data_IF_627694493472
#
_entry.id   IF_627694493472
#
_cell.length_a   1.000
_cell.length_b   1.000
_cell.length_c   1.000
_cell.angle_alpha   90.00
_cell.angle_beta   90.00
_cell.angle_gamma   90.00
#
_symmetry.space_group_name_H-M   'P 1'
#
loop_
_entity.id
_entity.type
_entity.pdbx_description
1 polymer ?
#
# COMPACT_ATOMS: atom_id res chain seq x y z
N UNK A 1 64.07 -29.36 33.22
CA UNK A 1 64.51 -30.62 33.31
C UNK A 1 63.68 -31.48 33.99
N UNK A 2 62.56 -31.86 33.58
CA UNK A 2 61.52 -32.76 34.19
C UNK A 2 62.09 -33.50 34.85
N UNK A 3 60.95 -33.46 36.06
CA UNK A 3 60.41 -35.61 36.55
C UNK A 3 59.66 -35.25 38.16
N UNK A 4 58.67 -35.34 38.07
CA UNK A 4 57.69 -35.76 38.98
C UNK A 4 57.80 -37.65 39.00
N UNK A 5 57.01 -38.40 40.24
CA UNK A 5 56.61 -37.79 41.37
C UNK A 5 57.21 -38.68 42.08
N UNK A 6 55.94 -39.36 43.31
CA UNK A 6 55.35 -40.24 43.02
C UNK A 6 53.91 -39.64 43.93
N UNK A 7 52.88 -41.24 43.99
CA UNK A 7 51.50 -41.25 44.14
C UNK A 7 51.29 -41.30 46.14
N UNK A 8 49.71 -41.69 46.47
CA UNK A 8 49.16 -42.68 47.16
C UNK A 8 49.13 -42.33 48.61
N UNK A 9 48.04 -42.44 49.54
CA UNK A 9 46.99 -42.48 49.17
C UNK A 9 45.71 -42.03 50.83
N UNK A 10 44.57 -42.00 50.53
CA UNK A 10 43.40 -42.74 51.74
C UNK A 10 43.33 -41.89 52.72
N UNK A 11 42.45 -41.28 54.00
CA UNK A 11 41.17 -42.30 54.15
C UNK A 11 39.97 -41.01 55.05
N UNK A 12 38.83 -41.29 54.48
CA UNK A 12 37.43 -40.87 55.60
C UNK A 12 38.02 -39.77 57.00
N UNK A 13 37.08 -38.87 57.17
CA UNK A 13 36.04 -38.65 57.96
C UNK A 13 35.24 -37.70 57.35
N UNK A 14 33.60 -37.73 57.89
CA UNK A 14 32.07 -37.26 57.77
C UNK A 14 31.93 -36.34 58.63
N UNK A 15 30.61 -35.62 59.25
CA UNK A 15 29.76 -34.59 58.08
C UNK A 15 29.58 -33.19 59.11
N UNK A 16 29.02 -32.52 58.25
CA UNK A 16 27.80 -31.24 59.04
C UNK A 16 27.47 -30.59 57.42
N UNK A 17 26.31 -30.83 56.92
CA UNK A 17 25.33 -30.26 57.85
C UNK A 17 24.64 -28.60 57.45
N UNK A 18 23.88 -28.47 56.32
CA UNK A 18 23.19 -27.38 56.51
C UNK A 18 22.27 -27.56 55.02
N UNK A 19 21.31 -28.11 55.15
CA UNK A 19 19.85 -27.62 53.82
C UNK A 19 19.69 -25.98 53.67
N UNK A 20 19.71 -25.30 53.22
CA UNK A 20 18.86 -24.47 52.79
C UNK A 20 18.13 -24.60 50.92
N UNK A 21 16.69 -24.85 51.76
CA UNK A 21 15.55 -24.90 50.65
C UNK A 21 15.62 -23.29 49.84
N UNK A 22 14.98 -23.87 48.64
CA UNK A 22 15.05 -22.06 47.45
C UNK A 22 13.47 -21.55 47.95
N UNK A 23 13.91 -20.05 47.95
CA UNK A 23 12.71 -18.97 48.19
C UNK A 23 11.61 -18.84 47.59
N UNK A 24 10.43 -18.88 47.71
CA UNK A 24 9.31 -18.90 47.01
C UNK A 24 9.59 -17.34 46.51
N UNK A 25 9.51 -17.47 44.91
CA UNK A 25 9.08 -16.19 44.40
C UNK A 25 7.32 -15.26 44.86
N UNK A 26 7.40 -14.74 44.99
CA UNK A 26 6.36 -13.88 45.57
C UNK A 26 5.37 -13.62 44.07
N UNK A 27 4.52 -14.34 43.56
CA UNK A 27 3.43 -14.54 42.56
C UNK A 27 2.71 -12.76 42.65
N UNK A 28 3.32 -11.74 41.99
CA UNK A 28 2.53 -10.34 42.12
C UNK A 28 1.41 -11.03 41.11
N UNK A 29 0.09 -10.21 41.56
CA UNK A 29 -0.96 -10.33 40.86
C UNK A 29 -1.01 -10.00 39.29
N UNK A 30 -1.33 -10.07 38.40
CA UNK A 30 -2.10 -9.49 36.77
C UNK A 30 -2.39 -8.10 36.94
N UNK A 31 -1.79 -7.30 36.14
CA UNK A 31 -1.83 -6.14 35.87
C UNK A 31 -3.48 -6.18 35.23
N UNK A 32 -4.60 -4.90 35.47
CA UNK A 32 -5.61 -5.09 34.67
C UNK A 32 -5.80 -5.24 33.33
N UNK A 33 -4.42 -4.58 32.18
CA UNK A 33 -4.31 -5.20 30.77
C UNK A 33 -4.27 -6.31 31.13
N UNK A 34 -3.67 -7.23 31.57
CA UNK A 34 -3.81 -8.82 31.07
C UNK A 34 -4.71 -9.84 31.59
N UNK A 35 -5.62 -9.03 32.05
CA UNK A 35 -6.98 -9.43 32.79
C UNK A 35 -8.09 -9.00 30.95
N UNK A 36 -7.75 -8.43 30.80
CA UNK A 36 -8.63 -7.57 29.82
C UNK A 36 -8.09 -8.13 28.33
N UNK A 37 -6.93 -8.97 28.39
CA UNK A 37 -6.53 -9.02 27.04
C UNK A 37 -7.10 -11.08 26.68
N UNK A 38 -6.90 -11.29 28.09
CA UNK A 38 -7.72 -12.78 28.65
C UNK A 38 -8.60 -13.33 28.06
N UNK A 39 -9.84 -12.12 28.53
CA UNK A 39 -10.99 -11.76 28.16
C UNK A 39 -11.52 -11.83 26.82
N UNK A 40 -11.06 -10.88 26.02
CA UNK A 40 -11.14 -11.44 24.98
C UNK A 40 -10.31 -12.35 23.74
N UNK A 41 -10.14 -13.70 24.32
CA UNK A 41 -10.13 -14.67 23.56
C UNK A 41 -10.76 -16.22 24.10
N UNK A 42 -11.68 -15.58 25.06
CA UNK A 42 -12.79 -16.77 25.22
C UNK A 42 -13.78 -16.43 24.95
N UNK A 43 -14.48 -15.18 24.29
CA UNK A 43 -16.00 -15.03 23.89
C UNK A 43 -16.39 -15.74 22.69
N UNK A 44 -15.75 -16.68 22.62
CA UNK A 44 -16.21 -16.90 20.47
C UNK A 44 -16.88 -18.08 20.86
N UNK A 45 -18.40 -18.03 20.17
CA UNK A 45 -18.70 -19.44 20.30
C UNK A 45 -18.43 -20.53 18.98
N UNK A 46 -18.99 -21.63 19.63
CA UNK A 46 -18.12 -22.84 19.09
C UNK A 46 -18.39 -23.07 16.98
N UNK A 47 -17.67 -23.40 16.22
CA UNK A 47 -18.02 -23.44 14.69
C UNK A 47 -18.71 -24.26 14.72
N UNK A 48 -19.86 -24.77 14.28
CA UNK A 48 -20.68 -25.77 14.02
C UNK A 48 -20.19 -26.56 12.56
N UNK A 49 -19.55 -27.23 12.23
CA UNK A 49 -18.87 -27.67 10.98
C UNK A 49 -20.44 -28.13 10.32
N UNK A 50 -20.21 -27.29 8.89
CA UNK A 50 -21.38 -27.16 7.89
C UNK A 50 -20.66 -27.61 6.89
N UNK A 51 -21.43 -29.17 6.54
CA UNK A 51 -20.54 -29.67 5.28
C UNK A 51 -20.79 -29.03 3.97
N UNK A 52 -20.14 -29.05 3.05
CA UNK A 52 -20.11 -28.63 1.88
C UNK A 52 -21.12 -29.37 0.61
N UNK A 53 -21.97 -28.58 0.12
CA UNK A 53 -22.68 -29.13 -0.49
C UNK A 53 -22.09 -29.82 -1.86
N UNK A 54 -22.91 -30.60 -2.96
CA UNK A 54 -21.72 -31.64 -3.69
C UNK A 54 -22.52 -30.47 -5.51
N UNK A 55 -21.06 -30.87 -5.93
CA UNK A 55 -21.41 -30.52 -7.54
C UNK A 55 -21.67 -30.78 -8.51
N UNK A 56 -22.88 -30.27 -9.59
CA UNK A 56 -23.21 -30.83 -10.30
C UNK A 56 -22.47 -31.35 -11.84
N UNK A 57 -22.70 -32.82 -12.16
CA UNK A 57 -22.02 -32.75 -13.00
C UNK A 57 -23.28 -33.21 -14.19
N UNK A 58 -22.80 -32.75 -15.79
CA UNK A 58 -23.49 -33.08 -16.53
C UNK A 58 -22.24 -33.32 -17.79
N UNK A 59 -22.54 -34.70 -18.68
CA UNK A 59 -21.82 -35.10 -19.51
C UNK A 59 -23.02 -34.92 -20.88
N UNK A 60 -22.26 -34.17 -22.18
CA UNK A 60 -22.59 -34.53 -23.49
C UNK A 60 -22.06 -33.93 -24.31
N UNK A 61 -20.99 -35.13 -24.95
CA UNK A 61 -21.23 -35.49 -26.04
C UNK A 61 -21.11 -35.34 -27.76
N UNK A 62 -20.39 -35.39 -28.52
CA UNK A 62 -19.43 -34.72 -29.70
C UNK A 62 -20.41 -34.78 -30.70
N UNK A 63 -20.69 -34.70 -31.70
CA UNK A 63 -19.76 -35.95 -32.85
C UNK A 63 -19.28 -35.20 -33.67
N UNK A 64 -18.52 -35.97 -34.41
CA UNK A 64 -17.00 -35.97 -35.19
C UNK A 64 -17.41 -35.46 -36.82
N UNK A 65 -16.76 -35.07 -37.47
CA UNK A 65 -15.97 -35.36 -38.55
C UNK A 65 -14.64 -34.28 -39.12
N UNK A 66 -13.63 -35.34 -39.61
CA UNK A 66 -12.46 -35.34 -40.32
C UNK A 66 -12.15 -34.30 -41.34
N UNK A 67 -11.11 -33.57 -41.64
CA UNK A 67 -9.69 -33.47 -41.22
C UNK A 67 -8.86 -32.78 -42.44
N UNK A 68 -7.59 -31.75 -42.06
CA UNK A 68 -7.01 -31.53 -42.94
C UNK A 68 -5.75 -30.69 -41.77
N UNK A 69 -4.38 -30.87 -41.36
CA UNK A 69 -3.52 -30.22 -41.39
C UNK A 69 -3.27 -28.61 -41.95
N UNK A 70 -2.47 -28.05 -40.96
CA UNK A 70 -1.62 -27.07 -41.06
C UNK A 70 -1.15 -26.22 -40.20
N UNK A 71 -0.27 -26.31 -39.97
CA UNK A 71 0.25 -25.25 -38.52
C UNK A 71 0.55 -23.73 -39.03
N UNK A 72 0.73 -22.83 -38.12
CA UNK A 72 -0.01 -21.62 -37.93
C UNK A 72 1.09 -20.56 -38.31
N UNK A 73 0.45 -19.14 -38.55
CA UNK A 73 0.58 -18.00 -38.85
C UNK A 73 0.45 -16.63 -37.94
N UNK A 74 1.22 -16.01 -38.14
CA UNK A 74 1.41 -14.41 -37.36
C UNK A 74 0.43 -13.65 -37.51
N UNK A 75 0.69 -12.57 -35.81
CA UNK A 75 0.26 -11.05 -36.21
C UNK A 75 -0.28 -10.13 -37.25
N UNK A 76 -1.14 -9.20 -36.36
CA UNK A 76 -1.54 -8.22 -37.01
C UNK A 76 -1.34 -7.20 -36.33
N UNK A 77 -0.66 -5.94 -37.34
CA UNK A 77 -0.06 -4.85 -37.17
C UNK A 77 -1.20 -3.75 -37.89
N UNK A 78 -1.35 -3.16 -37.32
CA UNK A 78 -2.39 -1.75 -38.29
C UNK A 78 -1.64 -0.54 -39.09
N UNK A 79 -2.39 -0.45 -39.74
CA UNK A 79 -1.75 0.41 -40.81
C UNK A 79 -1.06 2.08 -40.95
N UNK A 80 0.10 2.55 -41.88
CA UNK A 80 1.05 3.87 -41.85
C UNK A 80 0.05 4.02 -43.20
N UNK A 81 -0.33 4.97 -43.54
CA UNK A 81 -0.64 5.70 -45.04
C UNK A 81 -0.01 6.53 -45.42
N UNK A 82 1.37 5.91 -46.49
CA UNK A 82 1.97 6.67 -47.25
C UNK A 82 1.11 7.54 -48.80
N UNK A 83 1.00 8.72 -49.21
CA UNK A 83 2.32 9.77 -49.73
C UNK A 83 1.60 10.28 -50.63
N UNK A 84 2.20 11.52 -51.28
CA UNK A 84 3.17 11.95 -52.15
C UNK A 84 4.09 13.19 -52.44
N UNK A 85 4.83 13.05 -53.30
CA UNK A 85 5.87 14.01 -53.41
C UNK A 85 6.29 15.27 -54.64
N UNK A 86 5.97 16.21 -54.74
CA UNK A 86 6.91 16.65 -55.60
C UNK A 86 7.76 18.10 -54.82
N UNK A 87 9.05 18.43 -55.72
CA UNK A 87 10.41 18.91 -55.32
C UNK A 87 10.16 20.65 -56.02
N UNK A 88 11.55 21.45 -56.17
CA UNK A 88 11.41 22.51 -55.39
C UNK A 88 11.39 23.84 -56.09
N UNK A 89 11.51 24.85 -56.38
CA UNK A 89 12.49 25.78 -56.29
C UNK A 89 11.99 27.25 -55.76
N UNK A 90 12.83 28.40 -55.14
CA UNK A 90 12.86 30.04 -55.23
C UNK A 90 11.93 30.95 -54.52
N UNK A 91 12.58 31.54 -53.92
CA UNK A 91 12.84 33.22 -53.87
C UNK A 91 11.79 33.73 -53.25
N UNK A 92 11.64 34.44 -51.67
CA UNK A 92 11.83 35.60 -50.80
C UNK A 92 10.54 36.48 -51.05
N UNK A 93 9.96 37.09 -50.61
CA UNK A 93 9.30 38.17 -50.09
C UNK A 93 8.05 37.93 -48.48
N UNK A 94 8.84 38.92 -47.73
CA UNK A 94 7.91 39.23 -46.69
C UNK A 94 6.96 40.35 -47.05
N UNK A 95 5.81 40.68 -46.72
CA UNK A 95 5.37 40.97 -45.65
C UNK A 95 3.83 40.72 -44.84
N UNK A 96 3.91 40.72 -43.45
CA UNK A 96 2.64 41.81 -43.39
C UNK A 96 1.14 40.78 -42.72
N UNK A 97 0.76 40.58 -41.38
CA UNK A 97 0.02 40.64 -40.60
C UNK A 97 -1.81 40.23 -41.09
N UNK A 98 -2.25 39.79 -40.23
CA UNK A 98 -3.77 39.58 -40.14
C UNK A 98 -4.32 38.52 -39.56
N UNK A 99 -3.97 38.27 -38.33
CA UNK A 99 -4.65 37.56 -37.26
C UNK A 99 -5.90 37.76 -36.64
N UNK A 100 -6.96 37.31 -37.33
CA UNK A 100 -8.43 37.54 -36.64
C UNK A 100 -8.62 36.40 -35.56
N UNK A 101 -8.44 37.49 -34.48
CA UNK A 101 -8.87 36.55 -33.08
C UNK A 101 -10.27 36.26 -33.13
N UNK A 102 -10.35 34.93 -33.55
CA UNK A 102 -11.87 34.47 -32.69
C UNK A 102 -11.83 33.91 -31.80
N UNK A 103 -12.52 35.12 -31.23
CA UNK A 103 -13.20 35.47 -29.71
C UNK A 103 -14.00 34.64 -29.66
N UNK A 104 -13.53 33.33 -28.69
CA UNK A 104 -14.38 32.00 -28.24
C UNK A 104 -15.16 32.58 -26.91
N UNK A 105 -16.51 33.45 -27.31
CA UNK A 105 -16.64 34.08 -25.84
C UNK A 105 -17.22 32.69 -24.90
N UNK A 106 -16.47 33.63 -23.55
CA UNK A 106 -16.48 32.55 -22.59
C UNK A 106 -18.37 32.32 -21.44
N UNK A 107 -18.88 31.76 -22.65
CA UNK A 107 -20.30 30.90 -22.19
C UNK A 107 -20.34 30.22 -20.90
N UNK A 108 -19.64 29.93 -19.82
CA UNK A 108 -20.49 28.92 -18.80
C UNK A 108 -20.25 27.72 -19.41
N UNK A 109 -19.11 27.05 -19.33
CA UNK A 109 -19.13 25.92 -18.34
C UNK A 109 -19.84 25.77 -16.95
N UNK A 110 -20.81 25.23 -17.17
CA UNK A 110 -21.30 25.11 -16.00
C UNK A 110 -20.74 23.74 -15.53
N UNK A 111 -20.28 23.93 -14.44
CA UNK A 111 -19.62 22.26 -13.89
C UNK A 111 -20.57 21.70 -13.31
N UNK A 112 -20.92 20.61 -14.32
CA UNK A 112 -22.02 19.24 -14.53
C UNK A 112 -21.26 18.15 -13.37
N UNK A 113 -21.49 18.80 -12.05
CA UNK A 113 -21.23 18.06 -10.75
C UNK A 113 -21.95 16.58 -10.92
N UNK A 114 -21.32 15.23 -11.10
CA UNK A 114 -21.60 14.17 -11.36
C UNK A 114 -22.39 13.33 -10.23
N UNK A 115 -23.68 13.33 -10.14
CA UNK A 115 -23.97 12.74 -8.66
C UNK A 115 -23.18 11.62 -7.94
N UNK A 116 -23.49 11.26 -7.30
CA UNK A 116 -23.03 10.12 -6.01
C UNK A 116 -23.87 9.05 -5.93
N UNK A 117 -23.74 8.17 -5.52
CA UNK A 117 -24.96 7.03 -4.69
C UNK A 117 -24.97 7.37 -3.62
N UNK A 118 -26.00 7.54 -2.88
CA UNK A 118 -26.36 8.53 -1.80
C UNK A 118 -26.50 7.19 -0.39
N UNK A 119 -26.73 6.08 -1.34
CA UNK A 119 -27.45 5.11 -0.47
C UNK A 119 -26.71 3.91 -1.32
N UNK A 120 -25.90 3.04 -0.63
CA UNK A 120 -24.98 1.89 -1.06
C UNK A 120 -24.84 0.85 -0.59
N UNK A 121 -24.95 -0.12 -1.40
CA UNK A 121 -24.66 -1.73 -1.04
C UNK A 121 -22.90 -2.42 -1.48
N UNK A 122 -22.43 -2.45 -0.33
CA UNK A 122 -20.89 -3.06 -0.94
C UNK A 122 -20.74 -4.45 0.02
N UNK A 123 -19.52 -5.06 -0.57
CA UNK A 123 -18.95 -6.62 -0.02
C UNK A 123 -19.35 -6.33 1.47
N UNK A 124 -18.03 -5.05 1.76
CA UNK A 124 -17.32 -4.72 2.81
C UNK A 124 -18.56 -4.28 4.43
N UNK A 125 -19.75 -4.44 3.76
CA UNK A 125 -20.97 -3.52 4.36
C UNK A 125 -20.73 -4.30 6.11
N UNK A 126 -21.50 -5.63 5.56
CA UNK A 126 -21.66 -6.78 6.94
C UNK A 126 -20.47 -6.92 8.13
N UNK A 127 -19.22 -6.07 8.29
CA UNK A 127 -18.00 -6.59 8.86
C UNK A 127 -18.16 -5.21 9.74
N UNK A 128 -18.79 -3.83 9.17
CA UNK A 128 -18.96 -2.48 10.21
C UNK A 128 -19.95 -2.83 11.29
N UNK A 129 -19.30 -2.30 12.33
CA UNK A 129 -20.13 -2.69 13.34
C UNK A 129 -21.94 -1.42 12.83
N UNK A 130 -22.79 -1.63 13.36
CA UNK A 130 -24.12 -0.20 12.95
C UNK A 130 -23.54 0.82 13.09
N UNK A 131 -23.23 1.71 14.14
CA UNK A 131 -22.70 2.81 13.91
C UNK A 131 -21.44 3.43 13.05
N UNK A 132 -20.74 2.32 12.68
CA UNK A 132 -19.88 2.72 11.46
C UNK A 132 -20.24 2.82 10.16
N UNK A 133 -21.46 1.68 9.78
CA UNK A 133 -22.30 1.53 8.56
C UNK A 133 -23.21 3.28 9.01
N UNK A 134 -23.94 3.62 10.00
CA UNK A 134 -24.94 4.76 10.51
C UNK A 134 -24.17 5.92 9.80
N UNK A 135 -23.00 6.23 10.23
CA UNK A 135 -21.71 7.21 10.39
C UNK A 135 -21.21 7.27 8.37
N UNK A 136 -20.90 6.16 7.62
CA UNK A 136 -20.83 6.17 6.14
C UNK A 136 -22.12 6.52 5.43
N UNK A 137 -22.85 5.66 5.88
CA UNK A 137 -24.16 6.23 4.98
C UNK A 137 -25.03 7.63 5.42
N UNK A 138 -24.74 7.98 6.49
CA UNK A 138 -24.73 9.84 6.34
C UNK A 138 -23.21 10.77 5.94
N UNK A 139 -22.13 10.25 5.59
CA UNK A 139 -21.41 10.49 4.66
C UNK A 139 -21.89 10.41 3.48
N UNK A 140 -22.20 9.55 2.84
CA UNK A 140 -22.69 9.14 1.17
C UNK A 140 -23.76 10.55 0.74
N UNK A 141 -24.85 11.00 2.49
CA UNK A 141 -26.12 11.70 1.96
C UNK A 141 -25.16 13.36 1.58
N UNK A 142 -24.14 13.53 2.68
CA UNK A 142 -23.11 14.41 2.67
C UNK A 142 -22.65 14.59 1.51
N UNK A 143 -21.56 13.88 0.93
CA UNK A 143 -21.05 13.78 -0.23
C UNK A 143 -21.88 13.00 -1.13
N UNK A 144 -22.97 14.27 -1.65
CA UNK A 144 -23.58 13.65 -2.75
C UNK A 144 -23.05 13.50 -4.20
N UNK A 145 -21.82 14.50 -4.59
CA UNK A 145 -21.33 14.56 -5.95
C UNK A 145 -19.96 13.78 -6.01
N UNK A 146 -19.78 13.16 -7.08
CA UNK A 146 -18.53 12.08 -7.43
C UNK A 146 -17.79 13.19 -6.84
N UNK A 147 -17.35 14.45 -7.26
CA UNK A 147 -15.85 15.28 -7.02
C UNK A 147 -16.33 15.86 -5.87
N UNK A 148 -17.46 15.76 -4.64
CA UNK A 148 -17.33 16.08 -3.45
C UNK A 148 -15.76 15.73 -2.94
N UNK A 149 -14.91 16.78 -2.27
CA UNK A 149 -13.65 16.37 -1.51
C UNK A 149 -13.89 15.84 0.01
N UNK A 150 -13.53 14.87 0.21
CA UNK A 150 -14.06 13.82 1.32
C UNK A 150 -12.86 14.31 2.52
N UNK A 151 -11.40 14.16 1.61
CA UNK A 151 -10.18 14.13 2.32
C UNK A 151 -9.35 14.84 2.07
N UNK A 152 -8.58 15.60 2.62
CA UNK A 152 -7.57 16.68 1.93
C UNK A 152 -6.63 16.97 3.07
N UNK A 153 -5.43 16.31 2.84
CA UNK A 153 -4.20 16.22 3.48
C UNK A 153 -2.74 16.21 3.28
N UNK A 154 -2.27 17.47 3.57
CA UNK A 154 -1.05 17.72 2.53
C UNK A 154 -1.01 17.44 0.62
N UNK A 155 0.01 16.16 0.67
CA UNK A 155 -0.20 16.03 -0.87
C UNK A 155 -1.31 15.20 -1.56
N UNK A 156 -2.23 14.93 -0.21
CA UNK A 156 -3.37 13.30 -0.42
C UNK A 156 -4.28 14.08 -0.23
N UNK A 157 -5.41 14.10 -1.69
CA UNK A 157 -6.73 14.48 -1.89
C UNK A 157 -7.74 13.42 -2.07
N UNK A 158 -8.70 12.75 -1.59
CA UNK A 158 -9.31 11.85 -1.99
C UNK A 158 -10.62 12.41 -2.14
N UNK A 159 -11.48 12.21 -3.53
CA UNK A 159 -12.71 12.74 -3.83
C UNK A 159 -13.65 11.29 -3.49
N UNK A 160 -15.15 12.19 -3.20
CA UNK A 160 -16.39 10.90 -3.19
C UNK A 160 -16.37 9.79 -4.29
N UNK A 161 -15.91 9.64 -5.43
CA UNK A 161 -15.37 8.91 -6.52
C UNK A 161 -14.29 7.96 -6.14
N UNK A 162 -13.18 8.35 -5.39
CA UNK A 162 -12.30 7.07 -4.72
C UNK A 162 -12.80 6.32 -3.58
N UNK A 163 -14.04 6.78 -2.69
CA UNK A 163 -14.36 6.25 -1.82
C UNK A 163 -15.31 5.11 -2.34
N UNK A 164 -15.88 5.24 -3.37
CA UNK A 164 -16.76 4.21 -4.47
C UNK A 164 -15.97 3.51 -5.16
N UNK A 165 -14.78 3.67 -6.11
CA UNK A 165 -14.04 2.65 -6.12
C UNK A 165 -12.76 1.61 -5.01
N UNK A 166 -12.69 2.11 -4.00
CA UNK A 166 -12.57 1.43 -2.87
C UNK A 166 -13.62 0.45 -2.32
N UNK A 167 -14.65 0.72 -2.10
CA UNK A 167 -16.04 -0.10 -1.76
C UNK A 167 -16.63 -1.00 -2.69
N UNK A 168 -16.43 -0.86 -4.09
CA UNK A 168 -17.09 -1.43 -5.37
C UNK A 168 -16.45 -2.26 -6.05
N UNK A 169 -15.08 -2.89 -5.22
CA UNK A 169 -14.02 -4.22 -5.84
C UNK A 169 -13.66 -3.18 -6.99
N UNK A 170 -13.29 -1.75 -6.96
CA UNK A 170 -12.52 -1.62 -7.81
C UNK A 170 -10.50 -1.16 -7.83
N UNK A 171 -9.97 -1.32 -8.77
CA UNK A 171 -8.91 -1.07 -8.52
C UNK A 171 -8.12 0.34 -7.58
N UNK A 172 -7.45 0.40 -6.72
CA UNK A 172 -6.72 1.16 -5.85
C UNK A 172 -5.67 2.52 -7.10
N UNK A 173 -5.88 3.36 -7.16
CA UNK A 173 -4.97 4.44 -7.29
C UNK A 173 -3.95 4.76 -6.25
N UNK A 174 -3.16 5.77 -7.68
CA UNK A 174 -1.65 6.68 -6.75
C UNK A 174 -2.60 7.12 -5.55
N UNK A 175 -3.54 7.87 -5.36
CA UNK A 175 -4.33 8.97 -4.22
C UNK A 175 -4.47 7.80 -2.90
N UNK A 176 -5.14 6.85 -3.82
CA UNK A 176 -5.19 6.04 -2.49
C UNK A 176 -4.09 4.89 -2.17
N UNK A 177 -2.89 5.13 -2.34
CA UNK A 177 -2.01 4.21 -1.99
C UNK A 177 -0.74 5.21 -1.00
N UNK A 178 -1.23 6.51 -1.73
CA UNK A 178 -0.55 8.20 -0.97
C UNK A 178 -1.38 8.05 0.55
N UNK A 179 -3.04 7.93 0.22
CA UNK A 179 -3.72 7.57 1.53
C UNK A 179 -3.08 6.94 2.51
N UNK A 180 -2.78 5.59 2.24
CA UNK A 180 -2.56 4.50 3.26
C UNK A 180 -0.87 4.63 3.72
N UNK A 181 -0.60 5.09 3.02
CA UNK A 181 0.78 5.76 3.32
C UNK A 181 0.50 6.42 4.59
N UNK A 182 -0.44 8.00 4.21
CA UNK A 182 -0.35 8.73 5.30
C UNK A 182 -1.17 7.75 6.58
N UNK A 183 -1.71 7.67 6.74
CA UNK A 183 -2.70 7.03 8.47
C UNK A 183 -1.47 5.94 8.21
N UNK A 184 -0.42 5.09 7.30
CA UNK A 184 0.65 4.02 8.10
C UNK A 184 1.53 5.41 9.08
N UNK A 185 1.86 6.54 8.44
CA UNK A 185 2.74 6.99 8.98
C UNK A 185 2.51 7.71 10.61
N UNK A 186 0.91 8.36 10.57
CA UNK A 186 0.21 8.49 12.04
C UNK A 186 0.27 7.49 13.05
N UNK A 187 -0.07 6.08 13.03
CA UNK A 187 -0.01 5.06 13.16
C UNK A 187 1.68 4.88 13.71
N UNK A 188 2.09 4.99 13.00
CA UNK A 188 3.73 4.38 13.36
C UNK A 188 4.81 5.63 14.29
N UNK A 189 4.10 6.90 13.93
CA UNK A 189 4.61 7.84 14.94
C UNK A 189 3.71 8.04 16.34
N UNK A 190 2.54 7.29 16.85
CA UNK A 190 2.28 7.16 17.53
C UNK A 190 2.44 6.02 18.27
N UNK A 191 3.15 5.26 17.68
CA UNK A 191 3.80 3.43 18.49
C UNK A 191 5.21 3.41 17.80
N UNK A 192 5.95 4.05 18.55
CA UNK A 192 7.77 3.92 17.94
C UNK A 192 8.26 2.87 18.16
N UNK A 193 7.68 2.14 19.21
CA UNK A 193 8.23 1.24 20.19
C UNK A 193 7.77 -0.50 19.05
N UNK A 194 6.88 0.37 18.27
CA UNK A 194 6.42 -1.22 17.88
C UNK A 194 7.01 -1.51 16.23
N UNK A 195 7.63 -0.01 15.79
CA UNK A 195 8.05 0.22 13.98
C UNK A 195 8.94 0.62 14.17
N UNK A 196 10.08 0.24 12.93
CA UNK A 196 11.07 0.51 12.41
C UNK A 196 11.07 1.58 11.84
N UNK A 197 11.96 2.42 11.71
CA UNK A 197 12.24 3.90 10.70
C UNK A 197 12.07 3.70 9.47
N UNK A 198 11.14 4.27 8.84
CA UNK A 198 11.12 4.11 7.02
C UNK A 198 11.06 5.66 6.64
N UNK A 199 11.06 5.38 5.39
CA UNK A 199 10.86 6.72 4.39
C UNK A 199 9.96 6.14 3.35
N UNK A 200 8.83 6.85 3.16
CA UNK A 200 8.09 6.70 2.08
C UNK A 200 8.66 7.27 1.26
N UNK A 201 8.33 6.47 -0.26
CA UNK A 201 8.40 7.02 -1.16
C UNK A 201 7.02 7.27 -2.60
N UNK A 202 6.52 8.27 -3.06
CA UNK A 202 5.14 8.14 -3.74
C UNK A 202 5.54 7.83 -4.94
N UNK A 203 4.38 6.63 -5.53
CA UNK A 203 4.56 6.60 -6.83
C UNK A 203 4.14 7.81 -7.58
N UNK A 204 3.78 8.66 -7.25
CA UNK A 204 3.73 10.04 -8.08
C UNK A 204 4.84 10.88 -8.40
N UNK A 205 5.85 10.37 -7.46
CA UNK A 205 7.41 11.30 -7.67
C UNK A 205 7.77 10.43 -9.68
N UNK A 206 7.51 9.17 -9.15
CA UNK A 206 7.53 8.21 -10.99
C UNK A 206 6.80 9.20 -12.17
N UNK A 207 5.92 9.29 -11.78
CA UNK A 207 4.52 9.79 -12.49
C UNK A 207 4.65 10.91 -13.13
N UNK A 208 4.92 11.82 -12.08
CA UNK A 208 4.98 13.68 -12.47
C UNK A 208 6.67 13.33 -12.90
N UNK A 209 7.47 12.30 -12.80
CA UNK A 209 8.74 12.29 -13.65
C UNK A 209 8.52 12.69 -15.14
N UNK A 210 7.44 11.44 -15.31
CA UNK A 210 7.51 11.12 -16.76
C UNK A 210 6.57 12.26 -17.46
N UNK A 211 6.28 13.45 -16.71
CA UNK A 211 5.66 14.68 -17.25
C UNK A 211 6.59 16.03 -17.10
N UNK A 212 7.79 15.79 -16.32
CA UNK A 212 8.41 17.13 -16.18
C UNK A 212 8.05 18.03 -15.24
N UNK A 213 7.07 17.75 -14.38
CA UNK A 213 6.35 18.48 -13.60
C UNK A 213 6.88 18.04 -11.69
N UNK A 214 7.32 18.90 -10.94
CA UNK A 214 6.83 19.10 -9.69
C UNK A 214 7.60 17.83 -8.78
N UNK A 215 8.89 17.21 -9.52
CA UNK A 215 8.98 15.66 -8.42
C UNK A 215 9.39 15.69 -7.95
N UNK A 216 10.32 16.90 -7.01
CA UNK A 216 10.86 17.37 -6.06
C UNK A 216 9.88 17.46 -5.01
N UNK A 217 8.92 17.47 -5.12
CA UNK A 217 8.00 17.41 -3.67
C UNK A 217 7.56 16.11 -3.00
N UNK A 218 7.90 14.97 -3.79
CA UNK A 218 7.35 13.99 -3.35
C UNK A 218 8.80 12.65 -3.17
N UNK A 219 10.04 13.64 -2.95
CA UNK A 219 11.09 12.93 -2.68
C UNK A 219 11.98 14.29 -2.02
N UNK A 220 11.79 15.97 -1.60
CA UNK A 220 12.30 16.38 -0.97
C UNK A 220 12.21 16.81 0.60
N UNK A 221 11.25 15.36 1.24
CA UNK A 221 11.48 14.92 2.51
C UNK A 221 13.07 13.71 2.44
N UNK A 222 13.31 13.01 1.75
CA UNK A 222 14.63 12.33 1.69
C UNK A 222 16.18 12.68 1.68
N UNK A 223 16.76 13.14 2.58
CA UNK A 223 17.84 13.57 2.49
C UNK A 223 19.13 12.71 2.97
N UNK A 224 20.48 13.39 3.13
CA UNK A 224 21.53 12.04 3.56
C UNK A 224 21.18 12.17 5.07
N UNK A 225 21.04 13.08 5.81
CA UNK A 225 20.25 12.81 7.16
C UNK A 225 19.16 11.88 7.68
N UNK A 226 18.30 12.37 6.59
CA UNK A 226 16.81 11.01 7.19
C UNK A 226 17.57 9.81 6.73
N UNK A 227 18.14 9.39 5.84
CA UNK A 227 18.62 8.40 5.37
C UNK A 227 19.79 7.73 6.32
N UNK A 228 19.85 8.41 6.96
CA UNK A 228 20.87 7.82 8.23
C UNK A 228 20.40 7.13 9.21
N UNK A 229 19.38 7.59 9.55
CA UNK A 229 17.98 7.08 10.64
C UNK A 229 17.04 6.27 9.98
N UNK A 230 17.11 5.77 8.72
CA UNK A 230 16.37 5.19 7.85
C UNK A 230 16.70 3.87 8.01
N UNK A 231 15.82 2.85 8.37
CA UNK A 231 15.70 1.36 7.91
C UNK A 231 15.46 0.72 6.74
N UNK A 232 13.94 1.34 6.78
CA UNK A 232 13.11 1.05 5.02
C UNK A 232 13.01 1.68 4.33
N UNK A 233 13.52 1.81 2.95
CA UNK A 233 12.50 2.62 1.92
C UNK A 233 11.53 1.67 1.54
N UNK A 234 10.33 2.57 1.50
CA UNK A 234 8.93 2.21 1.14
C UNK A 234 8.88 2.63 -0.23
N UNK A 235 8.38 1.97 -1.38
CA UNK A 235 8.19 2.64 -2.62
C UNK A 235 7.09 1.52 -3.57
N UNK A 236 5.96 1.87 -3.40
CA UNK A 236 4.97 1.08 -4.17
C UNK A 236 5.45 1.56 -5.49
N UNK A 237 4.76 0.64 -6.83
CA UNK A 237 4.77 0.80 -8.12
C UNK A 237 3.70 0.10 -8.56
N UNK A 238 3.50 1.01 -9.53
CA UNK A 238 2.42 1.19 -10.23
C UNK A 238 2.90 0.43 -11.90
N UNK A 239 2.52 -0.47 -12.41
CA UNK A 239 3.07 -0.45 -13.95
C UNK A 239 1.99 -1.90 -14.57
N UNK A 240 1.75 -1.31 -15.56
CA UNK A 240 0.56 -2.30 -16.30
C UNK A 240 -0.51 -2.26 -15.63
N UNK A 241 -1.48 -1.69 -14.96
CA UNK A 241 -2.24 -1.61 -14.09
C UNK A 241 -2.11 -2.38 -12.83
N UNK A 242 -0.78 -3.40 -12.55
CA UNK A 242 -0.64 -4.06 -10.94
C UNK A 242 0.58 -3.05 -10.58
N UNK A 243 0.05 -3.03 -9.31
CA UNK A 243 0.47 -2.44 -7.90
C UNK A 243 1.76 -3.87 -7.34
N UNK A 244 2.69 -3.03 -6.93
CA UNK A 244 4.14 -4.26 -6.24
C UNK A 244 4.47 -2.90 -5.22
N UNK A 245 5.29 -3.84 -4.65
CA UNK A 245 5.94 -2.67 -3.61
C UNK A 245 7.56 -3.18 -3.51
N UNK A 246 7.82 -2.36 -3.22
CA UNK A 246 9.61 -2.53 -3.73
C UNK A 246 9.99 -2.01 -1.96
N UNK A 247 10.66 -2.77 -1.57
CA UNK A 247 10.94 -2.53 -0.13
C UNK A 247 12.61 -2.09 -0.39
N UNK A 248 13.49 -1.08 0.13
CA UNK A 248 14.92 -1.15 0.00
C UNK A 248 15.07 -1.89 1.89
N UNK A 249 16.09 -2.46 2.15
CA UNK A 249 16.37 -2.64 3.41
C UNK A 249 17.83 -1.94 3.52
N UNK A 250 18.16 -0.81 4.17
CA UNK A 250 19.28 -0.47 3.60
C UNK A 250 20.45 -0.88 4.43
N UNK A 251 20.51 -1.14 5.70
CA UNK A 251 21.54 -2.12 6.19
C UNK A 251 22.00 -3.18 5.60
N UNK A 252 20.99 -4.10 5.43
CA UNK A 252 21.35 -5.43 4.51
C UNK A 252 21.42 -5.43 2.89
N UNK A 253 21.67 -3.80 2.27
CA UNK A 253 21.69 -3.69 0.95
C UNK A 253 21.32 -4.21 0.31
N UNK A 254 19.81 -4.85 -0.22
CA UNK A 254 18.85 -5.40 -0.53
C UNK A 254 17.76 -4.77 -1.15
N UNK A 255 17.21 -5.40 -2.04
CA UNK A 255 15.81 -4.96 -2.44
C UNK A 255 14.35 -5.83 -2.40
N UNK A 256 13.75 -5.78 -1.37
CA UNK A 256 12.60 -7.26 -1.01
C UNK A 256 11.45 -6.61 -2.30
N UNK A 257 11.01 -7.31 -3.20
CA UNK A 257 9.93 -6.91 -3.71
C UNK A 257 8.60 -7.70 -3.79
N UNK A 258 7.74 -7.54 -3.05
CA UNK A 258 6.22 -8.13 -2.39
C UNK A 258 5.65 -8.09 -4.19
N UNK A 259 4.80 -8.86 -4.30
CA UNK A 259 4.05 -9.18 -5.52
C UNK A 259 2.94 -10.28 -4.86
N UNK A 260 1.26 -9.42 -4.83
CA UNK A 260 0.42 -10.15 -4.67
C UNK A 260 -0.03 -11.22 -6.33
N UNK A 261 0.50 -11.10 -6.87
CA UNK A 261 0.06 -11.88 -8.65
C UNK A 261 1.64 -11.51 -9.00
N UNK A 262 2.28 -12.79 -8.60
CA UNK A 262 3.70 -13.38 -8.06
C UNK A 262 4.13 -13.43 -9.95
N UNK A 263 4.86 -12.61 -10.79
CA UNK A 263 5.31 -11.97 -12.11
C UNK A 263 6.87 -11.95 -11.89
N UNK A 264 7.78 -13.17 -12.46
CA UNK A 264 8.79 -12.64 -12.67
C UNK A 264 9.65 -11.88 -13.50
N UNK A 265 8.72 -11.19 -14.64
CA UNK A 265 8.96 -9.70 -15.44
C UNK A 265 8.47 -8.81 -14.52
N UNK A 266 7.57 -9.09 -13.15
CA UNK A 266 7.61 -7.50 -12.77
C UNK A 266 8.69 -7.10 -12.08
N UNK A 267 10.03 -7.90 -12.09
CA UNK A 267 11.09 -7.51 -11.08
C UNK A 267 12.04 -6.09 -12.43
N UNK A 268 11.75 -6.45 -13.63
CA UNK A 268 12.13 -5.76 -14.34
C UNK A 268 12.14 -4.14 -14.27
N UNK A 269 11.01 -3.39 -13.88
CA UNK A 269 10.38 -2.67 -13.75
C UNK A 269 11.65 -1.87 -12.56
N UNK A 270 11.13 -2.68 -11.86
CA UNK A 270 11.77 -2.31 -10.18
C UNK A 270 13.46 -1.67 -10.54
N UNK A 271 14.26 -2.16 -11.47
CA UNK A 271 15.59 -2.07 -11.92
C UNK A 271 14.92 -0.11 -11.64
N UNK A 272 14.47 0.04 -13.28
CA UNK A 272 14.22 1.25 -13.83
C UNK A 272 13.97 2.49 -12.94
N UNK A 273 12.43 1.86 -11.66
CA UNK A 273 12.81 2.68 -10.63
C UNK A 273 13.50 2.54 -9.46
N UNK A 274 14.56 2.10 -9.49
CA UNK A 274 15.68 2.20 -8.24
C UNK A 274 16.66 3.34 -9.26
N UNK A 275 17.19 3.07 -10.47
CA UNK A 275 18.31 3.56 -11.36
C UNK A 275 17.27 4.95 -11.50
N UNK A 276 16.47 5.46 -11.54
CA UNK A 276 15.40 7.21 -11.47
C UNK A 276 15.54 7.54 -10.29
N UNK A 277 14.97 7.04 -8.94
CA UNK A 277 15.24 7.02 -7.66
C UNK A 277 17.11 7.66 -7.47
N UNK A 278 17.70 6.79 -7.92
CA UNK A 278 19.40 7.08 -7.29
C UNK A 278 19.70 8.10 -8.05
N UNK A 279 19.37 8.08 -9.56
CA UNK A 279 19.49 10.09 -10.07
C UNK A 279 19.44 10.62 -9.80
N UNK A 280 18.03 11.48 -9.01
CA UNK A 280 17.72 12.88 -8.39
C UNK A 280 18.16 12.49 -6.90
N UNK A 281 18.66 11.45 -5.96
CA UNK A 281 18.92 10.85 -4.73
C UNK A 281 20.56 10.41 -4.42
N UNK A 282 21.41 10.86 -5.74
CA UNK A 282 22.68 10.05 -5.88
C UNK A 282 23.18 11.15 -4.73
N UNK A 283 22.92 12.10 -4.06
CA UNK A 283 23.86 12.80 -3.47
C UNK A 283 23.48 12.47 -1.80
N UNK A 284 22.51 11.74 -1.95
CA UNK A 284 21.84 11.88 -0.44
C UNK A 284 22.35 10.18 0.26
N UNK A 285 22.54 9.37 -0.73
CA UNK A 285 22.82 8.07 -0.31
C UNK A 285 24.43 7.89 -0.44
N UNK A 286 24.82 6.99 0.86
CA UNK A 286 25.82 6.48 0.97
C UNK A 286 27.12 5.63 -0.35
N UNK A 287 25.78 5.19 -0.89
CA UNK A 287 26.40 3.80 -1.48
C UNK A 287 25.50 3.84 -2.62
N UNK A 288 25.81 3.40 -3.88
CA UNK A 288 25.18 3.48 -5.08
C UNK A 288 23.94 1.95 -4.90
N UNK A 289 22.74 2.07 -4.59
CA UNK A 289 21.74 1.85 -4.20
C UNK A 289 21.07 0.60 -5.64
N UNK A 290 21.80 1.33 -7.11
CA UNK A 290 21.28 0.43 -7.77
C UNK A 290 22.20 -0.77 -8.07
N UNK A 291 23.27 -1.33 -7.31
CA UNK A 291 24.00 -2.32 -7.53
C UNK A 291 23.42 -3.00 -6.45
N UNK A 292 22.36 -2.82 -6.00
CA UNK A 292 21.57 -3.91 -4.64
C UNK A 292 21.29 -5.12 -5.36
N UNK A 293 20.82 -6.07 -4.81
CA UNK A 293 20.23 -7.53 -5.50
C UNK A 293 19.00 -6.69 -5.27
N UNK A 294 17.74 -7.13 -6.60
CA UNK A 294 16.70 -7.37 -6.19
C UNK A 294 15.80 -8.89 -5.71
N UNK A 295 15.59 -9.01 -4.73
CA UNK A 295 14.81 -10.15 -4.56
C UNK A 295 13.14 -10.21 -3.81
N UNK A 296 12.74 -11.21 -5.25
CA UNK A 296 11.50 -11.64 -4.96
C UNK A 296 10.71 -12.47 -3.42
N UNK A 297 9.88 -11.67 -3.03
CA UNK A 297 9.63 -12.28 -1.32
C UNK A 297 8.79 -13.77 -1.57
N UNK A 298 8.56 -14.20 -1.66
CA UNK A 298 7.72 -15.74 -1.53
C UNK A 298 7.17 -16.12 -0.18
N UNK A 299 5.88 -17.06 -0.29
CA UNK A 299 5.40 -17.09 0.68
C UNK A 299 4.51 -16.53 1.57
N UNK A 300 4.30 -15.26 0.69
CA UNK A 300 3.79 -13.97 1.31
C UNK A 300 1.88 -14.45 0.59
N UNK A 301 0.88 -13.53 1.12
CA UNK A 301 -0.53 -14.06 0.71
C UNK A 301 -0.55 -13.15 -0.31
N UNK A 302 -1.09 -14.04 -1.25
CA UNK A 302 -1.68 -13.45 -2.39
C UNK A 302 -3.05 -13.45 -3.19
N UNK A 303 -3.55 -12.88 -4.18
CA UNK A 303 -4.83 -12.49 -4.37
C UNK A 303 -5.15 -13.00 -5.50
N UNK A 304 -6.52 -13.30 -5.00
CA UNK A 304 -7.45 -14.42 -6.41
C UNK A 304 -8.15 -13.76 -7.42
N UNK A 305 -7.85 -12.20 -6.85
CA UNK A 305 -8.88 -11.49 -8.16
C UNK A 305 -7.88 -10.21 -8.93
N UNK A 306 -8.50 -9.54 -9.87
CA UNK A 306 -7.66 -8.54 -10.86
C UNK A 306 -7.55 -7.22 -9.91
N UNK A 307 -8.39 -6.84 -8.82
CA UNK A 307 -8.33 -5.76 -8.27
C UNK A 307 -7.83 -5.38 -7.03
N UNK A 308 -7.70 -6.43 -6.03
CA UNK A 308 -7.24 -6.23 -4.53
C UNK A 308 -5.58 -5.87 -4.47
N UNK A 309 -4.83 -5.59 -5.65
CA UNK A 309 -2.94 -5.67 -5.86
C UNK A 309 -3.08 -4.36 -4.83
N UNK A 310 -3.86 -3.28 -4.96
CA UNK A 310 -3.75 -1.94 -4.41
C UNK A 310 -3.37 -2.37 -2.61
N UNK A 311 -4.81 -2.87 -2.66
CA UNK A 311 -5.07 -3.10 -1.23
C UNK A 311 -3.90 -4.25 -0.02
N UNK A 312 -3.45 -4.95 -1.19
CA UNK A 312 -2.52 -6.14 -0.67
C UNK A 312 -1.32 -4.92 -0.54
N UNK A 313 -0.81 -4.10 -1.27
CA UNK A 313 0.34 -3.16 -1.15
C UNK A 313 0.27 -2.74 0.12
N UNK A 314 -1.24 -1.81 0.56
CA UNK A 314 -1.70 -1.10 1.78
C UNK A 314 -0.76 -2.16 2.91
N UNK A 315 -1.88 -3.76 2.62
CA UNK A 315 -1.45 -4.51 3.95
C UNK A 315 0.02 -4.81 3.96
N UNK A 316 0.80 -5.17 2.84
CA UNK A 316 2.46 -5.29 2.73
C UNK A 316 2.90 -4.30 3.53
N UNK A 317 2.58 -2.76 3.17
CA UNK A 317 3.22 -1.50 3.82
C UNK A 317 3.07 -1.69 5.63
N UNK A 318 1.51 -2.07 5.94
CA UNK A 318 1.76 -2.22 7.48
C UNK A 318 2.71 -3.33 7.99
N UNK A 319 2.77 -4.44 7.41
CA UNK A 319 3.53 -5.13 7.82
C UNK A 319 5.05 -5.13 8.00
N UNK A 320 6.21 -4.57 6.59
CA UNK A 320 6.95 -4.36 6.85
C UNK A 320 7.65 -3.56 7.29
N UNK A 321 6.95 -2.56 7.89
CA UNK A 321 7.76 -1.21 8.90
C UNK A 321 7.65 -1.79 9.98
N UNK A 322 6.90 -3.45 10.70
CA UNK A 322 7.04 -4.13 12.01
C UNK A 322 8.61 -3.99 12.53
N UNK A 323 9.05 -4.18 13.30
CA UNK A 323 10.59 -4.28 13.86
C UNK A 323 10.52 -5.73 13.79
N UNK A 324 9.68 -6.41 14.35
CA UNK A 324 9.64 -7.81 14.46
C UNK A 324 10.16 -8.68 12.87
N UNK A 325 9.89 -9.42 12.84
CA UNK A 325 9.99 -10.58 11.73
C UNK A 325 8.88 -10.69 11.48
N UNK A 326 8.44 -10.61 10.24
CA UNK A 326 6.84 -11.11 9.97
C UNK A 326 6.61 -12.29 9.30
N UNK A 327 5.77 -13.29 10.52
CA UNK A 327 5.14 -14.39 9.91
C UNK A 327 4.20 -14.71 9.11
N UNK A 328 4.56 -14.75 7.66
CA UNK A 328 3.19 -14.55 6.86
C UNK A 328 2.18 -15.63 6.61
N UNK A 329 2.71 -16.63 7.52
CA UNK A 329 2.04 -17.67 7.03
C UNK A 329 0.55 -17.44 7.97
N UNK A 330 0.67 -16.54 9.03
CA UNK A 330 -0.50 -15.56 9.70
C UNK A 330 -1.53 -15.52 8.91
N UNK A 331 -1.07 -15.38 7.93
CA UNK A 331 -1.76 -13.67 7.05
C UNK A 331 -2.67 -14.46 5.60
N UNK A 332 -2.55 -15.94 5.63
CA UNK A 332 -2.38 -16.71 4.31
C UNK A 332 -4.08 -16.80 4.05
N UNK A 333 -5.29 -16.11 4.87
CA UNK A 333 -6.60 -15.94 4.24
C UNK A 333 -6.45 -14.61 3.86
N UNK A 334 -6.32 -13.74 3.72
CA UNK A 334 -6.25 -12.18 3.58
C UNK A 334 -6.91 -12.02 2.34
N UNK A 335 -7.17 -12.75 1.34
CA UNK A 335 -7.97 -12.30 0.48
C UNK A 335 -9.42 -12.52 1.06
N UNK A 336 -9.68 -13.81 1.87
CA UNK A 336 -11.05 -13.23 2.50
C UNK A 336 -11.57 -12.32 3.62
N UNK A 337 -10.65 -11.24 3.60
CA UNK A 337 -10.64 -10.06 4.56
C UNK A 337 -10.46 -8.74 3.45
N UNK A 338 -10.59 -9.05 2.18
CA UNK A 338 -10.89 -7.40 1.11
C UNK A 338 -11.50 -7.07 1.88
N UNK A 339 -12.78 -7.70 1.79
CA UNK A 339 -13.84 -6.81 1.39
C UNK A 339 -14.14 -5.94 3.53
N UNK A 340 -13.60 -6.31 4.00
CA UNK A 340 -14.06 -6.27 5.35
C UNK A 340 -12.53 -5.02 5.15
N UNK A 341 -11.59 -5.09 4.67
CA UNK A 341 -10.30 -4.33 4.52
C UNK A 341 -10.59 -3.13 3.66
N UNK A 342 -11.68 -3.17 2.80
CA UNK A 342 -11.90 -2.13 1.95
C UNK A 342 -12.82 -1.03 2.40
N UNK A 343 -13.61 -1.91 3.43
CA UNK A 343 -14.61 -1.13 4.07
C UNK A 343 -14.11 -0.12 5.28
N UNK A 344 -12.88 -1.25 6.43
CA UNK A 344 -12.10 -0.35 7.24
C UNK A 344 -11.59 1.37 6.59
N UNK A 345 -11.25 0.74 5.78
CA UNK A 345 -10.44 1.97 4.55
C UNK A 345 -10.84 3.30 4.37
N UNK A 346 -12.40 2.82 3.71
CA UNK A 346 -12.89 3.75 3.52
C UNK A 346 -13.61 4.61 4.48
N UNK A 347 -14.39 3.76 5.87
CA UNK A 347 -14.13 4.36 7.28
C UNK A 347 -13.28 5.31 7.41
N UNK A 348 -12.10 4.89 7.63
CA UNK A 348 -11.20 5.59 8.42
C UNK A 348 -10.57 6.77 7.47
N UNK A 349 -10.88 6.98 5.86
CA UNK A 349 -10.74 8.23 5.23
C UNK A 349 -12.17 9.12 5.48
N UNK A 350 -13.30 8.70 5.65
CA UNK A 350 -14.30 9.72 5.73
C UNK A 350 -14.37 9.93 7.49
N UNK A 351 -14.18 9.28 8.16
CA UNK A 351 -14.27 9.51 9.34
C UNK A 351 -12.57 10.53 9.84
N UNK A 352 -11.69 10.68 9.11
CA UNK A 352 -10.45 11.84 9.30
C UNK A 352 -11.07 12.65 8.76
N UNK A 353 -11.90 13.00 7.43
CA UNK A 353 -12.03 13.77 6.43
C UNK A 353 -12.96 14.28 7.44
N UNK A 354 -14.18 14.15 8.05
CA UNK A 354 -14.51 14.78 8.91
C UNK A 354 -14.11 15.67 10.09
N UNK A 355 -13.23 14.93 10.65
CA UNK A 355 -12.15 15.32 11.87
C UNK A 355 -11.82 16.58 11.52
N UNK A 356 -10.66 16.48 10.06
CA UNK A 356 -10.06 17.79 9.61
C UNK A 356 -11.14 19.32 9.60
N UNK A 357 -12.48 18.57 8.77
CA UNK A 357 -13.42 19.92 8.58
C UNK A 357 -13.69 20.41 9.71
N UNK A 358 -14.15 19.67 11.04
CA UNK A 358 -14.41 20.08 12.31
C UNK A 358 -13.19 21.29 12.65
N UNK A 359 -12.07 20.68 12.59
CA UNK A 359 -11.22 21.38 13.29
C UNK A 359 -10.96 22.39 12.52
N UNK A 360 -11.05 22.48 11.01
CA UNK A 360 -10.94 23.82 10.45
C UNK A 360 -11.80 24.58 10.92
N UNK A 361 -13.34 24.32 10.70
CA UNK A 361 -14.44 24.96 11.03
C UNK A 361 -13.96 25.67 12.75
N UNK A 362 -13.76 25.04 13.82
CA UNK A 362 -13.14 25.07 15.33
C UNK A 362 -12.21 26.39 15.06
N UNK A 363 -10.87 26.36 14.34
CA UNK A 363 -10.21 27.23 14.49
C UNK A 363 -10.79 28.99 13.71
N UNK A 364 -11.37 28.40 12.34
CA UNK A 364 -11.94 29.82 11.80
C UNK A 364 -12.92 30.51 12.69
N UNK A 365 -13.93 29.53 13.88
CA UNK A 365 -14.64 30.53 14.48
C UNK A 365 -13.86 31.11 15.89
N UNK A 366 -12.67 30.47 16.37
CA UNK A 366 -11.64 31.06 17.57
C UNK A 366 -10.83 32.09 16.81
N UNK A 367 -10.71 32.55 15.32
CA UNK A 367 -10.00 33.53 14.62
C UNK A 367 -11.13 34.55 14.35
N UNK A 368 -12.31 33.95 14.61
CA UNK A 368 -13.08 35.26 14.21
C UNK A 368 -13.40 35.99 15.54
N UNK A 369 -13.23 35.24 16.62
CA UNK A 369 -13.38 35.94 17.85
C UNK A 369 -12.15 36.68 18.76
N UNK A 370 -11.18 36.46 17.86
CA UNK A 370 -9.68 37.03 18.46
C UNK A 370 -10.09 37.97 17.59
N UNK A 371 -10.85 38.52 16.48
CA UNK A 371 -10.50 39.69 15.68
C UNK A 371 -12.00 40.68 16.17
N UNK A 372 -12.76 40.13 17.31
CA UNK A 372 -13.33 41.00 17.73
C UNK A 372 -13.08 41.31 19.39
#
# INVERSE_FOLDING_TARGET
MDEQPPTTTEQEATPLGDESAPIPMDEQPPTTIEQEATRLRDESPPITTMQAPPSPTTKEQSPTTKGKEIVPTEETQYPTTTGKEIVPTEETQSPTTGKEIVTVSSQTIQDIRSPAQTEMDYPGKIFLAPDMQSFMDDCFKKYAYRQDVVFNSGNVMVIRRDIDHILLDECLDNFHIDTCAFFLDRKTKALPAIYQPYLYVSPMHRILKSYNDYTNLYIKHIKKETLKRTNLLIMPIINNNHWTLLVGRLKERVWKLYDSLPNPQHKEICVTVVNELYIDLSKCFEADITKWRINIVRGIPTQSNSFDCGMFICKYMEKVVLKDKVDWSAYKYWQNEMPRYRADFAYQILLEGERIELNNVKKRIENAAKAH
#
